data_IF_770884757643
#
_entry.id   IF_770884757643
#
_cell.length_a   1.000
_cell.length_b   1.000
_cell.length_c   1.000
_cell.angle_alpha   90.00
_cell.angle_beta   90.00
_cell.angle_gamma   90.00
#
_symmetry.space_group_name_H-M   'P 1'
#
loop_
_entity.id
_entity.type
_entity.pdbx_description
1 polymer ?
#
# COMPACT_ATOMS: atom_id res chain seq x y z
N UNK A 1 36.14 51.99 -30.09
CA UNK A 1 34.62 52.99 -29.50
C UNK A 1 33.65 52.59 -30.39
N UNK A 2 32.53 53.25 -30.06
CA UNK A 2 31.92 51.94 -28.92
C UNK A 2 30.35 51.44 -29.55
N UNK A 3 29.70 50.99 -28.91
CA UNK A 3 29.83 49.62 -27.74
C UNK A 3 29.42 48.16 -28.16
N UNK A 4 28.65 47.75 -27.46
CA UNK A 4 27.55 47.55 -26.66
C UNK A 4 26.10 46.46 -26.99
N UNK A 5 26.08 45.91 -25.91
CA UNK A 5 26.08 45.78 -24.55
C UNK A 5 26.21 44.75 -23.61
N UNK A 6 26.86 44.27 -22.55
CA UNK A 6 26.88 43.41 -21.79
C UNK A 6 25.72 43.67 -20.77
N UNK A 7 25.04 42.90 -20.66
CA UNK A 7 23.80 43.17 -19.47
C UNK A 7 23.82 42.38 -18.30
N UNK A 8 24.78 42.51 -17.55
CA UNK A 8 25.09 41.97 -16.08
C UNK A 8 24.34 42.07 -15.60
N UNK A 9 22.20 41.14 -15.21
CA UNK A 9 21.91 41.02 -14.44
C UNK A 9 22.80 40.73 -12.59
N UNK A 10 23.28 41.95 -12.64
CA UNK A 10 23.38 42.36 -11.11
C UNK A 10 22.35 42.64 -10.60
N UNK A 11 21.28 41.89 -9.88
CA UNK A 11 20.32 42.23 -8.71
C UNK A 11 20.34 41.63 -7.67
N UNK A 12 21.36 42.21 -6.88
CA UNK A 12 20.70 43.10 -5.46
C UNK A 12 20.56 41.75 -4.97
N UNK A 13 21.01 41.50 -4.01
CA UNK A 13 20.81 40.41 -2.87
C UNK A 13 19.55 41.10 -1.79
N UNK A 14 18.33 40.86 -1.74
CA UNK A 14 17.73 41.20 -0.77
C UNK A 14 17.11 39.84 0.18
N UNK A 15 17.60 39.78 1.08
CA UNK A 15 17.72 39.12 2.26
C UNK A 15 16.71 37.98 1.94
N UNK A 16 17.09 36.41 1.84
CA UNK A 16 16.64 35.38 2.59
C UNK A 16 17.18 34.74 3.83
N UNK A 17 17.02 35.81 4.19
CA UNK A 17 17.48 35.83 5.82
C UNK A 17 16.95 34.65 6.67
N UNK A 18 15.60 34.13 6.51
CA UNK A 18 15.35 32.87 6.51
C UNK A 18 16.02 32.00 6.47
N UNK A 19 16.98 31.48 6.97
CA UNK A 19 17.67 30.49 7.18
C UNK A 19 16.78 29.13 6.80
N UNK A 20 17.18 28.07 5.84
CA UNK A 20 16.69 27.13 6.16
C UNK A 20 16.00 26.73 6.94
N UNK A 21 15.03 26.12 7.02
CA UNK A 21 14.07 25.75 8.36
C UNK A 21 14.52 24.19 8.73
N UNK A 22 15.48 23.74 7.90
CA UNK A 22 15.73 22.26 7.40
C UNK A 22 16.52 21.99 7.18
N UNK A 23 17.75 21.92 8.43
CA UNK A 23 19.14 22.13 8.22
C UNK A 23 19.45 20.16 7.23
N UNK A 24 18.72 19.49 7.72
CA UNK A 24 18.64 18.33 7.14
C UNK A 24 17.55 17.48 6.80
N UNK A 25 17.11 16.70 5.74
CA UNK A 25 16.21 15.98 5.38
C UNK A 25 16.71 14.75 4.57
N UNK A 26 16.05 13.86 5.07
CA UNK A 26 15.82 12.18 5.14
C UNK A 26 16.34 12.45 3.09
N UNK A 27 16.93 11.30 2.94
CA UNK A 27 17.09 11.19 1.07
C UNK A 27 15.80 10.80 0.31
N UNK A 28 14.97 11.83 -0.52
CA UNK A 28 14.19 11.67 -0.81
C UNK A 28 14.00 11.62 -2.57
N UNK A 29 14.07 9.97 -3.79
CA UNK A 29 13.87 10.59 -4.58
C UNK A 29 13.47 11.65 -5.62
N UNK A 30 14.09 12.85 -5.96
CA UNK A 30 13.50 13.92 -6.96
C UNK A 30 13.33 13.39 -8.30
N UNK A 31 11.99 14.50 -8.42
CA UNK A 31 12.15 14.24 -10.32
C UNK A 31 13.27 14.54 -10.99
N UNK A 32 13.47 13.80 -12.06
CA UNK A 32 14.46 13.80 -12.87
C UNK A 32 14.66 15.50 -13.85
N UNK A 33 13.57 15.90 -13.93
CA UNK A 33 13.25 17.23 -15.31
C UNK A 33 13.12 18.81 -14.39
N UNK A 34 13.44 18.44 -13.07
CA UNK A 34 13.27 19.95 -12.19
C UNK A 34 14.20 20.82 -12.48
N UNK A 35 13.97 21.95 -12.99
CA UNK A 35 14.86 23.30 -13.46
C UNK A 35 15.87 23.87 -12.60
N UNK A 36 16.67 24.45 -12.46
CA UNK A 36 17.50 24.53 -11.79
C UNK A 36 17.73 25.94 -11.90
N UNK A 37 17.55 26.51 -10.17
CA UNK A 37 16.94 27.25 -9.97
C UNK A 37 15.28 27.97 -9.04
N UNK A 38 14.56 29.18 -8.71
CA UNK A 38 13.57 29.34 -8.48
C UNK A 38 12.46 28.57 -9.68
N UNK A 39 11.63 27.32 -8.66
CA UNK A 39 10.91 26.88 -10.03
C UNK A 39 9.28 27.20 -9.50
N UNK A 40 8.62 27.74 -11.04
CA UNK A 40 7.22 27.87 -10.92
C UNK A 40 6.73 27.09 -10.74
N UNK A 41 5.39 27.37 -10.19
CA UNK A 41 4.12 26.65 -9.51
C UNK A 41 3.55 25.89 -10.45
N UNK A 42 3.75 25.59 -11.94
CA UNK A 42 3.14 25.18 -12.57
C UNK A 42 4.37 23.82 -12.81
N UNK A 43 5.62 23.95 -12.52
CA UNK A 43 6.67 23.19 -12.58
C UNK A 43 6.39 22.31 -11.55
N UNK A 44 7.08 22.93 -10.43
CA UNK A 44 6.34 22.42 -9.32
C UNK A 44 5.04 21.26 -8.98
N UNK A 45 3.67 21.59 -9.91
CA UNK A 45 2.90 21.10 -9.28
C UNK A 45 3.05 20.03 -10.79
N UNK A 46 3.37 19.74 -11.77
CA UNK A 46 4.09 19.22 -12.64
C UNK A 46 4.64 17.85 -12.48
N UNK A 47 5.87 18.43 -11.39
CA UNK A 47 7.13 17.11 -11.51
C UNK A 47 6.81 16.48 -10.02
N UNK A 48 5.99 16.86 -9.42
CA UNK A 48 4.99 15.94 -8.30
C UNK A 48 4.07 15.26 -8.17
N UNK A 49 3.36 15.24 -9.52
CA UNK A 49 2.19 14.98 -9.74
C UNK A 49 1.13 15.42 -8.95
N UNK A 50 0.95 16.84 -8.36
CA UNK A 50 -0.01 17.46 -7.78
C UNK A 50 -0.87 18.50 -8.12
N UNK A 51 -1.48 19.29 -7.81
CA UNK A 51 -2.47 20.24 -8.25
C UNK A 51 -2.19 21.34 -8.22
N UNK A 52 -1.77 22.84 -8.37
CA UNK A 52 -1.69 23.91 -7.76
C UNK A 52 -2.61 24.18 -6.29
N UNK A 53 -3.97 23.50 -6.38
CA UNK A 53 -4.45 23.22 -5.61
C UNK A 53 -4.12 22.80 -3.86
N UNK A 54 -3.42 22.01 -3.96
CA UNK A 54 -2.47 21.15 -3.52
C UNK A 54 -1.78 21.83 -2.74
N UNK A 55 -0.20 22.48 -3.57
CA UNK A 55 0.78 23.31 -3.63
C UNK A 55 0.58 24.83 -2.40
N UNK A 56 -0.83 24.91 -2.42
CA UNK A 56 -1.41 26.37 -1.71
C UNK A 56 -1.76 25.74 -0.50
N UNK A 57 -2.45 24.60 -0.44
CA UNK A 57 -2.61 23.88 1.11
C UNK A 57 -1.40 23.59 1.68
N UNK A 58 -0.38 22.86 1.13
CA UNK A 58 0.88 22.90 1.66
C UNK A 58 1.16 24.12 2.17
N UNK A 59 1.23 25.55 1.53
CA UNK A 59 1.38 26.13 1.85
C UNK A 59 0.88 26.66 3.11
N UNK A 60 -0.15 27.10 3.25
CA UNK A 60 -1.29 27.13 4.28
C UNK A 60 -0.76 26.59 5.60
N UNK A 61 -0.57 25.31 5.25
CA UNK A 61 0.11 24.10 5.98
C UNK A 61 1.49 24.16 6.66
N UNK A 62 2.63 25.46 6.24
CA UNK A 62 3.48 25.36 6.60
C UNK A 62 4.52 24.56 6.29
N UNK A 63 3.98 23.25 5.06
CA UNK A 63 4.99 22.57 4.58
C UNK A 63 6.41 22.78 3.74
N UNK A 64 5.80 24.25 2.96
CA UNK A 64 6.55 24.81 1.87
C UNK A 64 6.36 25.71 2.07
N UNK A 65 7.01 27.06 1.22
CA UNK A 65 7.15 28.32 1.42
C UNK A 65 7.36 29.26 -0.57
N UNK A 66 6.01 29.37 -0.81
CA UNK A 66 6.38 29.96 -1.71
C UNK A 66 7.29 31.49 -1.56
N UNK A 67 8.17 31.83 -2.40
CA UNK A 67 8.54 33.10 -3.13
C UNK A 67 8.15 33.70 -3.65
N UNK A 68 7.96 35.04 -4.41
CA UNK A 68 7.34 35.67 -5.49
C UNK A 68 8.62 36.59 -6.21
N UNK A 69 8.56 36.29 -7.71
CA UNK A 69 9.19 36.86 -8.67
C UNK A 69 8.23 37.71 -9.46
N UNK A 70 8.17 39.27 -8.76
CA UNK A 70 7.20 39.95 -9.63
C UNK A 70 5.57 39.26 -9.10
N UNK A 71 4.85 38.83 -10.16
CA UNK A 71 3.51 38.41 -9.70
C UNK A 71 3.29 36.89 -9.46
N UNK A 72 4.60 36.04 -10.20
CA UNK A 72 4.85 34.48 -9.89
C UNK A 72 5.50 34.14 -8.56
N UNK A 73 4.39 32.87 -8.38
CA UNK A 73 4.89 32.04 -7.15
C UNK A 73 6.10 31.25 -7.81
N UNK A 74 7.06 30.97 -7.05
CA UNK A 74 8.35 30.15 -7.28
C UNK A 74 8.74 29.59 -5.58
N UNK A 75 9.44 28.22 -5.72
CA UNK A 75 9.87 27.70 -4.85
C UNK A 75 11.46 27.52 -5.12
N UNK A 76 12.15 27.39 -3.86
CA UNK A 76 13.45 27.26 -3.88
C UNK A 76 13.72 25.43 -4.15
N UNK A 77 14.91 25.07 -3.96
CA UNK A 77 15.47 23.53 -3.71
C UNK A 77 15.08 23.00 -3.11
N UNK A 78 15.25 23.35 -1.71
CA UNK A 78 14.61 23.34 -0.48
C UNK A 78 13.49 22.99 -0.03
N UNK A 79 12.18 23.89 -0.78
CA UNK A 79 11.19 23.90 -1.02
C UNK A 79 10.97 22.35 -2.11
N UNK A 80 11.85 22.02 -2.96
CA UNK A 80 11.67 20.76 -3.34
C UNK A 80 12.01 19.32 -3.04
N UNK A 81 13.21 19.08 -1.86
CA UNK A 81 13.49 18.58 -0.98
C UNK A 81 12.52 18.12 0.09
N UNK A 82 11.60 18.98 0.56
CA UNK A 82 10.51 19.18 1.30
C UNK A 82 9.34 18.09 0.60
N UNK A 83 9.23 18.70 -1.21
CA UNK A 83 8.00 18.34 -1.21
C UNK A 83 8.20 16.71 -1.72
N UNK A 84 9.89 16.21 -2.06
CA UNK A 84 10.14 14.68 -2.41
C UNK A 84 9.82 14.12 -0.88
N UNK A 85 10.17 14.60 0.81
CA UNK A 85 10.00 13.98 1.45
C UNK A 85 7.95 13.92 1.82
N UNK A 86 7.69 15.21 1.22
CA UNK A 86 6.19 14.84 1.69
C UNK A 86 5.62 14.13 0.64
N UNK A 87 5.97 13.95 -0.67
CA UNK A 87 4.89 12.85 -1.36
C UNK A 87 5.68 11.22 -1.42
N UNK A 88 6.50 11.42 -0.71
CA UNK A 88 7.24 9.46 -0.22
C UNK A 88 5.84 9.62 0.91
N UNK A 89 5.96 10.22 1.98
CA UNK A 89 4.39 10.24 3.06
C UNK A 89 3.54 9.90 2.65
N UNK A 90 3.06 10.84 1.50
CA UNK A 90 1.80 10.47 0.81
C UNK A 90 1.28 9.43 0.24
N UNK A 91 2.65 8.75 -0.45
CA UNK A 91 2.50 7.67 -1.21
C UNK A 91 2.31 6.48 0.18
N UNK A 92 2.44 6.68 0.83
CA UNK A 92 2.65 5.68 1.89
C UNK A 92 1.55 5.60 3.06
N UNK A 93 0.10 6.47 2.63
CA UNK A 93 -1.28 6.95 3.24
C UNK A 93 -1.15 7.23 4.59
N UNK A 94 -0.12 8.32 4.48
CA UNK A 94 0.46 8.94 5.98
C UNK A 94 -0.55 10.58 6.00
N UNK A 95 -0.88 10.50 7.05
CA UNK A 95 -2.65 11.39 6.97
C UNK A 95 -1.70 12.80 7.00
N UNK A 96 -2.05 14.14 6.38
CA UNK A 96 -0.96 15.21 6.18
C UNK A 96 -0.86 15.94 7.94
N UNK A 97 -1.42 15.53 8.66
CA UNK A 97 -1.09 15.96 10.36
C UNK A 97 -0.01 14.99 10.56
N UNK A 98 0.24 13.68 10.66
CA UNK A 98 1.33 12.86 10.34
C UNK A 98 2.54 13.57 9.77
N UNK A 99 2.51 13.90 8.46
CA UNK A 99 3.45 14.37 7.96
C UNK A 99 3.78 15.78 8.35
N UNK A 100 2.83 17.04 9.20
CA UNK A 100 3.26 18.22 9.91
C UNK A 100 4.31 18.10 10.87
N UNK A 101 3.43 17.14 12.01
CA UNK A 101 4.02 16.22 12.58
C UNK A 101 5.36 15.69 12.56
N UNK A 102 5.87 14.89 11.96
CA UNK A 102 6.95 15.06 10.95
C UNK A 102 7.72 15.55 10.49
N UNK A 103 7.69 16.32 10.02
CA UNK A 103 8.30 17.90 9.66
C UNK A 103 8.56 18.60 10.74
N UNK A 104 7.99 18.71 11.26
CA UNK A 104 8.30 19.03 12.59
C UNK A 104 9.19 18.32 13.57
N UNK A 105 9.31 17.53 13.67
CA UNK A 105 10.60 16.94 14.02
C UNK A 105 11.46 17.52 13.62
N UNK A 106 12.03 16.59 12.12
CA UNK A 106 12.57 17.01 11.44
C UNK A 106 13.43 18.39 11.26
N UNK A 107 12.82 19.07 11.52
CA UNK A 107 13.47 20.83 11.79
C UNK A 107 14.19 20.91 12.57
N UNK A 108 14.32 20.05 13.83
CA UNK A 108 15.39 19.83 14.85
C UNK A 108 16.28 19.26 14.69
N UNK A 109 16.52 18.29 13.61
CA UNK A 109 17.69 17.77 13.29
C UNK A 109 18.67 17.95 13.36
N UNK A 110 20.13 17.59 14.00
CA UNK A 110 21.24 18.29 14.19
C UNK A 110 22.25 17.54 13.17
N UNK A 111 22.00 16.17 12.56
CA UNK A 111 22.81 15.42 11.22
C UNK A 111 21.63 14.69 10.50
N UNK A 112 22.37 14.45 8.98
CA UNK A 112 21.73 13.50 8.48
C UNK A 112 21.15 12.27 8.71
N UNK A 113 22.01 11.68 9.43
CA UNK A 113 22.16 10.01 10.18
C UNK A 113 20.86 10.54 11.11
N UNK A 114 20.62 11.58 12.13
CA UNK A 114 19.26 12.08 12.73
C UNK A 114 18.13 11.96 11.92
N UNK A 115 18.05 12.38 10.41
CA UNK A 115 16.97 13.19 9.82
C UNK A 115 16.72 11.80 8.74
N UNK A 116 17.51 10.67 8.86
CA UNK A 116 17.13 9.50 8.35
C UNK A 116 16.49 8.42 9.17
N UNK A 117 17.12 8.66 10.41
CA UNK A 117 16.80 7.76 11.31
C UNK A 117 15.10 8.24 12.09
N UNK A 118 14.64 9.03 12.29
CA UNK A 118 13.49 9.98 12.27
C UNK A 118 12.81 9.33 11.13
N UNK A 119 12.93 9.27 9.67
CA UNK A 119 11.82 8.86 8.89
C UNK A 119 11.82 7.55 8.45
N UNK A 120 12.92 6.81 8.94
CA UNK A 120 12.81 5.35 8.82
C UNK A 120 12.01 5.10 10.04
N UNK A 121 12.28 5.46 11.41
CA UNK A 121 11.01 5.47 12.49
C UNK A 121 9.67 5.41 11.97
N UNK A 122 9.71 6.28 11.89
CA UNK A 122 8.22 7.00 11.11
C UNK A 122 7.42 6.01 9.66
N UNK A 123 8.19 5.58 9.21
CA UNK A 123 8.32 4.70 8.24
C UNK A 123 7.65 2.78 8.50
N UNK A 124 8.37 2.89 9.50
CA UNK A 124 8.71 1.84 10.81
C UNK A 124 7.22 1.54 11.28
N UNK A 125 6.93 2.79 11.87
CA UNK A 125 5.39 2.98 12.37
C UNK A 125 4.59 3.11 11.80
N UNK A 126 4.35 3.37 10.51
CA UNK A 126 3.06 2.98 9.44
C UNK A 126 3.52 2.01 8.67
N UNK A 127 4.59 1.08 8.43
CA UNK A 127 4.20 -0.44 8.27
C UNK A 127 3.75 -0.87 9.43
N UNK A 128 3.57 -1.16 10.59
CA UNK A 128 3.29 -1.75 12.02
C UNK A 128 1.82 -1.02 11.81
N UNK A 129 1.19 0.03 11.74
CA UNK A 129 0.01 0.03 11.21
C UNK A 129 -0.67 0.02 10.08
N UNK A 130 -0.28 -0.38 9.32
CA UNK A 130 -0.79 -1.17 7.78
C UNK A 130 -0.87 -2.40 8.22
N UNK A 131 0.11 -3.03 8.39
CA UNK A 131 -0.39 -4.39 9.01
C UNK A 131 -0.79 -5.02 10.54
N UNK A 132 -1.49 -4.06 10.96
CA UNK A 132 -2.23 -4.23 11.70
C UNK A 132 -3.86 -3.42 11.45
N UNK A 133 -3.63 -3.15 10.75
CA UNK A 133 -5.29 -2.45 9.62
C UNK A 133 -5.44 -3.60 8.58
N UNK A 134 -4.14 -4.19 8.10
CA UNK A 134 -4.60 -5.26 6.73
C UNK A 134 -5.40 -6.73 8.21
N UNK A 135 -4.77 -6.85 9.41
CA UNK A 135 -5.30 -7.80 10.25
C UNK A 135 -6.54 -8.11 10.56
N UNK A 136 -6.74 -6.47 10.36
CA UNK A 136 -8.75 -5.91 11.44
C UNK A 136 -9.81 -6.48 9.82
N UNK A 137 -9.08 -5.85 8.81
CA UNK A 137 -9.35 -5.85 7.49
C UNK A 137 -9.63 -7.41 6.66
N UNK A 138 -9.01 -8.42 7.14
CA UNK A 138 -9.35 -9.72 7.33
C UNK A 138 -10.03 -10.61 8.04
N UNK A 139 -10.42 -10.18 9.42
CA UNK A 139 -11.09 -10.25 10.16
C UNK A 139 -12.75 -10.48 9.86
N UNK A 140 -12.62 -8.59 9.30
CA UNK A 140 -14.31 -8.40 8.99
C UNK A 140 -14.53 -9.05 7.59
N UNK A 141 -13.49 -9.28 6.72
CA UNK A 141 -14.00 -9.76 5.56
C UNK A 141 -14.30 -10.99 6.01
N UNK A 142 -13.34 -12.25 6.98
CA UNK A 142 -14.08 -13.22 7.51
C UNK A 142 -15.96 -13.20 8.07
N UNK A 143 -15.88 -11.93 8.96
CA UNK A 143 -17.38 -11.84 9.33
C UNK A 143 -18.71 -11.53 8.37
N UNK A 144 -18.17 -11.12 7.43
CA UNK A 144 -18.94 -10.85 5.70
C UNK A 144 -19.15 -11.85 5.12
N UNK A 145 -17.98 -13.09 5.00
CA UNK A 145 -18.46 -13.91 4.73
C UNK A 145 -19.25 -14.89 5.46
N UNK A 146 -18.81 -15.47 6.57
CA UNK A 146 -20.55 -16.01 7.61
C UNK A 146 -21.10 -15.44 7.81
N UNK A 147 -21.44 -13.96 7.46
CA UNK A 147 -22.89 -14.08 7.59
C UNK A 147 -23.66 -13.89 5.81
N UNK A 148 -22.72 -13.93 4.92
CA UNK A 148 -23.78 -14.13 3.46
C UNK A 148 -23.79 -15.67 3.29
N UNK A 149 -22.90 -16.49 3.91
CA UNK A 149 -22.90 -17.93 3.84
C UNK A 149 -24.18 -18.69 4.87
N UNK A 150 -24.59 -17.54 5.92
CA UNK A 150 -25.48 -18.28 6.55
C UNK A 150 -27.12 -18.09 6.10
N UNK A 151 -27.24 -16.82 5.05
CA UNK A 151 -28.49 -16.68 4.70
C UNK A 151 -28.62 -17.45 3.02
N UNK A 152 -27.54 -17.93 2.41
CA UNK A 152 -27.97 -19.22 1.70
C UNK A 152 -27.86 -20.62 2.81
N UNK A 153 -28.19 -20.81 3.43
CA UNK A 153 -28.77 -21.97 4.36
C UNK A 153 -30.23 -22.29 4.43
N UNK A 154 -31.08 -20.78 4.44
CA UNK A 154 -32.37 -21.07 4.86
C UNK A 154 -33.12 -21.36 3.60
N UNK A 155 -33.11 -21.03 2.41
CA UNK A 155 -33.74 -21.74 1.48
C UNK A 155 -33.68 -23.01 0.34
N UNK A 156 -32.71 -23.58 1.51
CA UNK A 156 -33.14 -25.13 0.68
C UNK A 156 -34.01 -25.99 1.23
N UNK A 157 -35.42 -26.40 1.22
CA UNK A 157 -35.66 -27.78 1.95
C UNK A 157 -34.89 -28.50 3.13
N UNK A 158 -35.48 -29.05 3.92
CA UNK A 158 -34.11 -30.03 4.37
C UNK A 158 -34.09 -31.34 3.78
N UNK A 159 -32.65 -31.51 2.74
CA UNK A 159 -32.84 -32.85 2.71
C UNK A 159 -32.09 -33.83 3.77
N UNK A 160 -33.23 -34.56 4.48
CA UNK A 160 -33.35 -35.77 5.45
C UNK A 160 -31.68 -36.53 4.70
N UNK A 161 -30.68 -36.33 5.27
CA UNK A 161 -30.09 -37.08 5.61
C UNK A 161 -29.13 -37.21 6.80
N UNK A 162 -29.35 -38.25 7.70
CA UNK A 162 -28.80 -38.33 9.21
C UNK A 162 -27.41 -38.66 8.67
N UNK A 163 -26.20 -37.75 8.17
CA UNK A 163 -24.78 -37.93 7.90
C UNK A 163 -24.54 -36.65 8.39
N UNK A 164 -23.43 -37.23 9.91
CA UNK A 164 -23.06 -35.84 10.76
C UNK A 164 -21.59 -35.20 9.72
N UNK A 165 -21.71 -33.90 10.00
CA UNK A 165 -21.20 -32.94 8.60
C UNK A 165 -19.30 -33.15 9.13
N UNK A 166 -19.13 -33.40 9.80
CA UNK A 166 -17.78 -34.16 10.17
C UNK A 166 -17.24 -35.01 9.17
N UNK A 167 -18.03 -35.94 8.62
CA UNK A 167 -17.50 -37.08 8.09
C UNK A 167 -17.70 -37.17 6.18
N UNK A 168 -16.15 -37.36 5.82
CA UNK A 168 -15.99 -37.18 4.39
C UNK A 168 -16.86 -38.50 4.10
N UNK A 169 -17.15 -38.67 3.07
CA UNK A 169 -17.45 -39.59 1.79
C UNK A 169 -16.72 -40.14 0.90
N UNK A 170 -16.55 -41.47 1.15
CA UNK A 170 -15.48 -42.20 0.03
C UNK A 170 -14.85 -41.81 -0.36
N UNK A 171 -15.59 -41.15 -1.70
CA UNK A 171 -15.66 -40.28 -3.10
C UNK A 171 -14.24 -39.09 -2.63
N UNK A 172 -15.27 -38.57 -1.37
CA UNK A 172 -14.53 -37.00 -0.81
C UNK A 172 -12.91 -37.42 -0.40
N UNK A 173 -12.37 -38.75 0.37
CA UNK A 173 -11.78 -38.96 0.81
C UNK A 173 -10.33 -39.52 -0.41
N UNK A 174 -11.00 -40.18 -1.50
CA UNK A 174 -9.86 -40.45 -2.30
C UNK A 174 -9.63 -38.86 -3.50
N UNK A 175 -10.79 -38.16 -3.08
CA UNK A 175 -10.12 -36.64 -3.94
C UNK A 175 -9.20 -36.33 -3.37
N UNK A 176 -9.18 -36.48 -1.98
CA UNK A 176 -8.30 -35.12 -0.58
C UNK A 176 -7.06 -35.82 -0.81
N UNK A 177 -6.75 -37.98 -1.10
CA UNK A 177 -5.86 -38.35 -1.43
C UNK A 177 -5.03 -38.06 -2.55
N UNK A 178 -5.88 -37.70 -3.67
CA UNK A 178 -4.97 -37.73 -4.95
C UNK A 178 -4.84 -36.03 -5.41
N UNK A 179 -5.50 -35.23 -4.56
CA UNK A 179 -5.09 -33.79 -3.76
C UNK A 179 -3.91 -33.46 -3.40
N UNK A 180 -3.86 -34.09 -2.46
CA UNK A 180 -2.28 -34.37 -1.53
C UNK A 180 -1.24 -34.84 -2.29
N UNK A 181 -1.14 -35.93 -3.84
CA UNK A 181 -0.54 -36.24 -4.20
C UNK A 181 -0.38 -35.51 -5.37
N UNK A 182 -0.91 -34.16 -5.80
CA UNK A 182 -0.81 -33.22 -6.11
C UNK A 182 -1.24 -33.46 -7.74
N UNK A 183 -2.00 -34.25 -8.06
CA UNK A 183 -3.58 -34.57 -8.85
C UNK A 183 -3.92 -32.99 -9.37
N UNK A 184 -3.92 -32.90 -10.65
CA UNK A 184 -5.19 -31.57 -11.02
C UNK A 184 -6.64 -31.94 -11.42
N UNK A 185 -7.08 -31.19 -10.95
CA UNK A 185 -9.05 -31.56 -11.07
C UNK A 185 -8.71 -32.47 -12.43
N UNK A 186 -8.58 -32.45 -13.43
CA UNK A 186 -8.49 -33.27 -14.59
C UNK A 186 -7.87 -34.43 -15.02
N UNK A 187 -7.01 -34.96 -14.35
CA UNK A 187 -6.39 -35.87 -13.56
C UNK A 187 -7.43 -36.92 -12.35
N UNK A 188 -7.67 -35.99 -11.81
CA UNK A 188 -8.83 -36.42 -10.46
C UNK A 188 -9.77 -36.95 -11.04
N UNK A 189 -10.57 -36.12 -12.26
CA UNK A 189 -11.87 -36.61 -12.74
C UNK A 189 -11.80 -37.93 -13.27
N UNK A 190 -10.25 -38.24 -14.14
CA UNK A 190 -9.93 -39.44 -14.92
C UNK A 190 -9.68 -40.88 -14.16
N UNK A 191 -9.21 -40.10 -12.71
CA UNK A 191 -9.17 -41.41 -11.69
C UNK A 191 -10.20 -41.95 -10.96
N UNK A 192 -11.12 -41.27 -10.17
CA UNK A 192 -12.53 -41.43 -10.04
C UNK A 192 -13.85 -41.83 -11.27
N UNK A 193 -13.47 -41.98 -12.44
CA UNK A 193 -14.37 -42.26 -13.66
C UNK A 193 -15.43 -40.71 -13.62
N UNK A 194 -15.34 -39.80 -13.36
CA UNK A 194 -15.95 -38.67 -13.10
C UNK A 194 -16.24 -37.69 -14.45
N UNK A 195 -17.06 -36.65 -14.62
CA UNK A 195 -16.92 -35.69 -15.47
C UNK A 195 -15.95 -34.26 -14.38
N UNK A 196 -15.18 -33.75 -15.89
CA UNK A 196 -14.83 -32.90 -14.43
C UNK A 196 -15.29 -31.39 -14.40
N UNK A 197 -16.32 -31.41 -14.36
CA UNK A 197 -17.55 -30.07 -13.19
C UNK A 197 -18.14 -31.31 -12.01
N UNK A 198 -17.81 -32.27 -11.87
CA UNK A 198 -18.48 -33.53 -10.66
C UNK A 198 -16.69 -33.54 -10.08
N UNK A 199 -15.69 -33.53 -10.28
CA UNK A 199 -14.60 -33.79 -9.89
C UNK A 199 -13.93 -32.05 -9.36
N UNK A 200 -14.62 -31.11 -9.93
CA UNK A 200 -14.28 -29.66 -9.58
C UNK A 200 -15.31 -29.41 -8.37
N UNK A 201 -16.92 -29.66 -8.41
CA UNK A 201 -17.75 -29.53 -7.59
C UNK A 201 -17.33 -30.46 -6.01
N UNK A 202 -16.97 -32.11 -6.04
CA UNK A 202 -16.31 -32.37 -5.01
C UNK A 202 -15.04 -31.82 -4.65
N UNK A 203 -14.00 -31.24 -5.21
CA UNK A 203 -13.03 -30.58 -5.07
C UNK A 203 -13.62 -29.18 -4.17
N UNK A 204 -15.12 -28.23 -4.30
CA UNK A 204 -14.99 -27.24 -3.83
C UNK A 204 -15.95 -28.13 -2.34
N UNK A 205 -16.60 -28.82 -2.40
CA UNK A 205 -17.15 -29.65 -1.21
C UNK A 205 -16.38 -29.65 0.15
N UNK A 206 -14.91 -30.40 -0.22
CA UNK A 206 -13.96 -30.55 0.48
C UNK A 206 -13.28 -29.32 0.76
N UNK A 207 -13.36 -28.28 0.46
CA UNK A 207 -12.31 -27.07 0.56
C UNK A 207 -13.39 -26.55 1.23
N UNK A 208 -14.90 -26.24 1.26
CA UNK A 208 -16.07 -25.72 2.33
C UNK A 208 -16.10 -27.05 3.10
N UNK A 209 -15.94 -27.89 3.92
CA UNK A 209 -15.99 -28.67 4.63
C UNK A 209 -14.77 -28.98 5.90
N UNK A 210 -13.54 -28.67 4.94
CA UNK A 210 -12.23 -27.91 5.74
C UNK A 210 -12.01 -26.26 5.95
N UNK A 211 -13.04 -25.89 5.54
CA UNK A 211 -13.44 -24.39 5.63
C UNK A 211 -12.30 -23.63 4.94
N UNK A 212 -11.72 -24.09 4.34
CA UNK A 212 -10.78 -23.46 3.35
C UNK A 212 -10.79 -22.18 2.34
N UNK A 213 -10.19 -21.59 2.09
CA UNK A 213 -9.98 -20.54 0.71
C UNK A 213 -9.57 -21.26 -0.29
N UNK A 214 -8.76 -22.27 -0.21
CA UNK A 214 -8.23 -22.99 -1.35
C UNK A 214 -8.25 -24.22 -0.96
N UNK A 215 -7.60 -25.29 -2.21
CA UNK A 215 -7.23 -27.00 -2.38
C UNK A 215 -5.76 -26.87 -1.39
N UNK A 216 -5.02 -26.04 -1.55
CA UNK A 216 -3.70 -26.35 -0.37
C UNK A 216 -4.10 -25.84 1.08
N UNK A 217 -5.00 -25.27 1.10
CA UNK A 217 -5.40 -25.21 2.30
C UNK A 217 -6.07 -26.14 2.98
N UNK A 218 -7.10 -26.55 2.11
CA UNK A 218 -7.61 -28.13 2.93
C UNK A 218 -6.93 -29.27 2.72
N UNK A 219 -5.86 -29.31 2.00
CA UNK A 219 -5.15 -30.25 2.07
C UNK A 219 -4.06 -30.19 3.62
N UNK A 220 -3.35 -29.32 3.19
CA UNK A 220 -3.00 -29.06 4.59
C UNK A 220 -3.46 -29.36 5.92
N UNK A 221 -4.66 -28.63 6.21
CA UNK A 221 -5.71 -28.96 7.25
C UNK A 221 -6.03 -30.60 7.66
N UNK A 222 -6.19 -31.06 5.87
CA UNK A 222 -6.35 -32.54 6.38
C UNK A 222 -5.20 -33.49 6.92
N UNK A 223 -4.38 -33.29 6.54
CA UNK A 223 -3.29 -33.72 6.81
C UNK A 223 -2.51 -33.37 8.26
N UNK A 224 -2.82 -32.10 9.01
CA UNK A 224 -2.61 -31.98 10.04
C UNK A 224 -3.54 -32.77 11.26
N UNK A 225 -5.00 -32.99 10.41
CA UNK A 225 -5.95 -34.06 11.06
C UNK A 225 -5.42 -35.37 11.29
N UNK A 226 -4.83 -36.01 10.55
CA UNK A 226 -4.31 -37.08 9.89
C UNK A 226 -5.55 -37.89 8.99
N UNK A 227 -6.15 -37.41 8.30
CA UNK A 227 -7.07 -37.89 7.78
C UNK A 227 -6.21 -38.29 6.30
N UNK A 228 -5.04 -37.41 5.76
CA UNK A 228 -4.76 -38.07 4.13
C UNK A 228 -3.03 -38.02 4.63
N UNK A 229 -1.95 -38.71 4.15
CA UNK A 229 -0.57 -38.46 4.63
C UNK A 229 0.05 -37.66 2.83
N UNK A 230 0.62 -36.87 3.29
CA UNK A 230 1.58 -36.29 1.95
C UNK A 230 3.11 -36.79 1.63
#
# INVERSE_FOLDING_TARGET
>A
MPDGSKRMFAAAGIASEARSKYRFLPSAALPPDIPQGPIPIADMANAFGVTHRTLHFYEEKGLISANRIGLMRVYDQDDVMRMAVITVCRETGMPIAVIQELMDVLRSAVSQEEAESIFREALSQRKRELTAEMSTLHRQLQQVSDLLDYDSSLDLPPINDNRDPASLTDQERQCLELMAEGYSTQRIARALDLRHEEARALEADIIMKFHANNRFQAIAKAVLLGIVQA
#
